data_IF_014110695971
#
_entry.id   IF_014110695971
#
_cell.length_a   1.000
_cell.length_b   1.000
_cell.length_c   1.000
_cell.angle_alpha   90.00
_cell.angle_beta   90.00
_cell.angle_gamma   90.00
#
_symmetry.space_group_name_H-M   'P 1'
#
loop_
_entity.id
_entity.type
_entity.pdbx_description
1 polymer ?
#
# COMPACT_ATOMS: atom_id res chain seq x y z
N UNK A 1 9.33 -7.52 -22.66
CA UNK A 1 7.60 -7.54 -22.76
C UNK A 1 7.23 -7.26 -24.03
N UNK A 2 5.75 -8.27 -24.39
CA UNK A 2 4.83 -7.78 -25.62
C UNK A 2 3.82 -6.47 -24.88
N UNK A 3 3.44 -5.34 -25.57
CA UNK A 3 3.15 -4.17 -25.04
C UNK A 3 1.33 -4.82 -24.10
N UNK A 4 0.69 -5.78 -25.00
CA UNK A 4 -0.53 -6.33 -24.35
C UNK A 4 -0.40 -7.17 -23.14
N UNK A 5 0.85 -7.77 -22.63
CA UNK A 5 1.08 -8.28 -21.58
C UNK A 5 1.82 -6.65 -20.39
N UNK A 6 2.08 -5.79 -20.60
CA UNK A 6 2.08 -4.53 -20.01
C UNK A 6 1.12 -4.09 -19.65
N UNK A 7 -0.05 -3.69 -20.26
CA UNK A 7 -1.46 -3.44 -20.40
C UNK A 7 -1.96 -4.20 -19.04
N UNK A 8 -2.15 -5.36 -19.37
CA UNK A 8 -2.72 -6.61 -18.42
C UNK A 8 -1.90 -6.25 -17.04
N UNK A 9 -0.82 -6.22 -16.93
CA UNK A 9 0.11 -6.06 -15.49
C UNK A 9 -0.74 -4.76 -14.94
N UNK A 10 -0.44 -3.79 -15.25
CA UNK A 10 -1.23 -2.38 -15.12
C UNK A 10 -2.38 -2.36 -14.31
N UNK A 11 -3.54 -3.52 -15.52
CA UNK A 11 -5.04 -3.56 -15.22
C UNK A 11 -4.94 -4.33 -13.52
N UNK A 12 -4.01 -5.41 -13.66
CA UNK A 12 -3.91 -6.45 -12.62
C UNK A 12 -3.19 -5.29 -11.10
N UNK A 13 -2.43 -4.67 -11.16
CA UNK A 13 -2.01 -3.94 -10.18
C UNK A 13 -3.09 -2.75 -9.73
N UNK A 14 -3.67 -1.89 -10.81
CA UNK A 14 -5.00 -1.44 -10.55
C UNK A 14 -5.95 -2.13 -9.78
N UNK A 15 -6.40 -3.26 -10.41
CA UNK A 15 -7.24 -4.12 -8.97
C UNK A 15 -7.06 -4.56 -7.71
N UNK A 16 -5.73 -4.93 -7.67
CA UNK A 16 -5.15 -5.39 -6.58
C UNK A 16 -5.30 -4.29 -5.58
N UNK A 17 -4.84 -3.20 -6.21
CA UNK A 17 -4.35 -1.83 -5.35
C UNK A 17 -6.32 -1.07 -4.86
N UNK A 18 -7.44 -1.30 -5.85
CA UNK A 18 -8.84 -1.28 -5.66
C UNK A 18 -9.47 -1.86 -4.20
N UNK A 19 -8.65 -3.26 -4.14
CA UNK A 19 -9.27 -4.20 -3.38
C UNK A 19 -8.85 -3.83 -2.10
N UNK A 20 -7.66 -3.66 -1.80
CA UNK A 20 -6.39 -3.56 -0.47
C UNK A 20 -7.41 -2.01 -0.20
N UNK A 21 -7.97 -0.92 -0.60
CA UNK A 21 -8.45 0.54 -0.34
C UNK A 21 -9.62 -0.18 0.30
N UNK A 22 -10.33 -1.36 -0.66
CA UNK A 22 -11.63 -1.12 -0.35
C UNK A 22 -11.99 -2.27 1.41
N UNK A 23 -10.82 -2.77 1.53
CA UNK A 23 -10.89 -3.49 2.78
C UNK A 23 -10.20 -2.57 3.73
N UNK A 24 -9.24 -1.90 3.30
CA UNK A 24 -9.26 -0.54 4.18
C UNK A 24 -10.16 0.09 5.21
N UNK A 25 -11.21 0.90 3.90
CA UNK A 25 -12.04 1.53 4.11
C UNK A 25 -13.57 1.05 5.27
N UNK A 26 -13.17 -0.76 4.86
CA UNK A 26 -14.44 -1.86 5.44
C UNK A 26 -13.36 -1.46 7.12
N UNK A 27 -12.23 -1.76 7.47
CA UNK A 27 -11.52 -1.43 9.15
C UNK A 27 -11.97 -0.34 9.51
N UNK A 28 -11.83 1.14 8.91
CA UNK A 28 -12.26 2.55 9.14
C UNK A 28 -13.42 2.11 9.53
N UNK A 29 -14.44 2.05 8.84
CA UNK A 29 -16.01 1.73 9.60
C UNK A 29 -15.99 0.61 10.95
N UNK A 30 -15.27 -0.38 10.89
CA UNK A 30 -14.96 -0.94 12.22
C UNK A 30 -14.16 -0.40 13.44
N UNK A 31 -13.05 0.25 13.09
CA UNK A 31 -12.56 1.55 14.17
C UNK A 31 -13.48 2.14 14.90
N UNK A 32 -14.87 3.03 13.91
CA UNK A 32 -15.66 3.33 14.44
C UNK A 32 -17.15 2.81 14.72
N UNK A 33 -17.24 1.94 14.87
CA UNK A 33 -17.94 1.09 15.60
C UNK A 33 -17.81 0.47 17.05
N UNK A 34 -16.21 0.46 17.07
CA UNK A 34 -15.12 0.13 18.02
C UNK A 34 -14.98 1.43 19.33
N UNK A 35 -15.40 2.60 18.46
CA UNK A 35 -14.90 4.04 18.96
C UNK A 35 -13.23 4.31 18.97
N UNK A 36 -12.89 3.90 18.34
CA UNK A 36 -11.44 4.08 17.99
C UNK A 36 -11.21 4.96 16.15
N UNK A 37 -10.53 6.30 16.67
CA UNK A 37 -10.01 6.54 15.37
C UNK A 37 -9.50 6.34 14.34
N UNK A 38 -9.63 6.31 13.51
CA UNK A 38 -9.22 5.64 11.89
C UNK A 38 -8.10 5.93 11.91
N UNK A 39 -8.03 7.67 12.25
CA UNK A 39 -6.52 8.54 12.06
C UNK A 39 -5.10 7.78 13.03
N UNK A 40 -5.80 7.41 14.11
CA UNK A 40 -4.83 6.70 14.80
C UNK A 40 -4.34 5.50 14.19
N UNK A 41 -5.04 4.70 13.82
CA UNK A 41 -4.86 3.19 13.64
C UNK A 41 -3.89 3.35 12.17
N UNK A 42 -4.25 4.74 11.59
CA UNK A 42 -3.72 4.95 10.00
C UNK A 42 -2.13 5.41 10.44
N UNK A 43 -2.19 5.94 11.28
CA UNK A 43 -0.69 6.51 11.93
C UNK A 43 0.46 5.33 12.41
N UNK A 44 -0.54 4.50 13.02
CA UNK A 44 0.18 3.14 13.69
C UNK A 44 0.73 2.41 12.79
N UNK A 45 -0.29 2.22 11.57
CA UNK A 45 -0.19 0.79 9.99
C UNK A 45 1.26 1.70 9.19
N UNK A 46 0.88 3.01 8.52
CA UNK A 46 2.03 3.51 8.12
C UNK A 46 4.04 3.22 8.85
N UNK A 47 3.84 3.06 9.88
CA UNK A 47 4.83 2.95 10.86
C UNK A 47 5.19 1.42 10.27
N UNK A 48 4.42 0.52 11.05
CA UNK A 48 4.49 -0.95 10.68
C UNK A 48 4.76 -1.36 9.23
N UNK A 49 4.06 -0.67 8.36
CA UNK A 49 3.70 -1.10 6.99
C UNK A 49 5.45 -0.69 6.14
N UNK A 50 5.85 0.25 6.64
CA UNK A 50 7.51 1.10 6.30
C UNK A 50 8.37 0.07 6.71
N UNK A 51 8.18 -0.43 7.98
CA UNK A 51 8.67 -1.54 8.28
C UNK A 51 8.96 -2.78 7.73
N UNK A 52 7.70 -3.65 8.00
CA UNK A 52 7.47 -4.05 6.68
C UNK A 52 8.16 -3.95 5.46
N UNK A 53 8.22 -3.29 4.75
CA UNK A 53 8.85 -2.94 3.54
C UNK A 53 10.18 -2.98 3.54
N UNK A 54 10.86 -2.52 4.51
CA UNK A 54 12.40 -2.85 4.89
C UNK A 54 13.25 -3.93 4.73
N UNK A 55 12.10 -5.15 5.21
CA UNK A 55 12.31 -6.71 5.22
C UNK A 55 12.03 -6.93 3.92
N UNK A 56 11.69 -6.20 2.92
CA UNK A 56 11.31 -6.88 1.61
C UNK A 56 12.44 -7.17 0.75
N UNK A 57 13.07 -8.43 0.46
CA UNK A 57 13.71 -8.06 -0.79
C UNK A 57 13.15 -7.63 -2.29
N UNK A 58 13.85 -6.81 -2.43
CA UNK A 58 13.30 -6.08 -4.34
C UNK A 58 14.74 -6.80 -5.16
N UNK A 59 13.82 -7.77 -6.26
CA UNK A 59 14.44 -8.02 -7.33
C UNK A 59 14.36 -6.62 -8.18
N UNK A 60 15.31 -5.89 -8.04
CA UNK A 60 15.88 -4.78 -9.07
C UNK A 60 16.95 -4.48 -9.59
N UNK A 61 16.68 -3.59 -10.92
CA UNK A 61 18.57 -3.28 -11.72
C UNK A 61 19.44 -2.96 -10.50
N UNK A 62 20.49 -3.34 -10.57
CA UNK A 62 21.53 -2.58 -9.48
C UNK A 62 21.65 -1.51 -9.46
N UNK A 63 21.57 -0.66 -8.32
CA UNK A 63 21.45 0.72 -7.91
C UNK A 63 20.07 1.28 -7.56
N UNK A 64 19.29 0.70 -7.71
CA UNK A 64 17.37 0.72 -8.01
C UNK A 64 16.99 1.30 -6.63
N UNK A 65 17.64 -0.33 -6.02
CA UNK A 65 16.89 -0.54 -4.71
C UNK A 65 16.10 0.66 -3.78
N UNK A 66 17.26 1.33 -3.40
CA UNK A 66 16.89 2.56 -2.30
C UNK A 66 15.53 3.27 -3.06
N UNK A 67 15.85 3.77 -4.52
CA UNK A 67 14.57 4.33 -4.62
C UNK A 67 13.36 3.68 -4.96
N UNK A 68 13.55 2.17 -5.16
CA UNK A 68 12.02 1.35 -5.34
C UNK A 68 11.62 1.31 -4.16
N UNK A 69 12.37 1.19 -3.28
CA UNK A 69 12.53 1.06 -1.62
C UNK A 69 11.14 2.06 -0.92
N UNK A 70 11.90 3.54 -1.13
CA UNK A 70 11.11 4.72 -0.90
C UNK A 70 10.26 4.99 -1.47
N UNK A 71 9.98 4.73 -3.08
CA UNK A 71 8.35 4.90 -3.66
C UNK A 71 7.61 3.19 -2.84
N UNK A 72 7.92 2.79 -2.89
CA UNK A 72 7.00 1.88 -1.95
C UNK A 72 5.97 2.18 -0.79
N UNK A 73 6.93 2.52 -0.25
CA UNK A 73 7.11 3.16 1.22
C UNK A 73 6.13 4.44 0.99
N UNK A 74 6.33 5.03 0.20
CA UNK A 74 5.35 6.42 0.08
C UNK A 74 4.19 5.89 -0.79
N UNK A 75 4.34 5.06 -1.66
CA UNK A 75 2.70 4.36 -2.41
C UNK A 75 1.85 3.67 -0.85
N UNK A 76 2.46 2.68 -0.29
CA UNK A 76 1.56 1.81 0.86
C UNK A 76 1.61 3.45 1.90
N UNK A 77 1.66 4.20 2.32
CA UNK A 77 1.47 5.30 2.68
C UNK A 77 0.35 5.80 2.83
N UNK A 78 0.43 6.37 1.25
CA UNK A 78 -0.57 7.03 0.46
C UNK A 78 -1.87 5.79 0.85
N UNK A 79 -2.00 4.75 0.19
CA UNK A 79 -2.79 3.74 0.06
C UNK A 79 -3.36 3.82 1.41
N UNK A 80 -2.94 3.81 2.98
CA UNK A 80 -3.43 3.51 4.03
C UNK A 80 -3.73 4.83 4.22
N UNK A 81 -3.27 5.91 4.12
CA UNK A 81 -4.06 7.49 4.18
C UNK A 81 -5.52 7.34 3.43
N UNK A 82 -5.71 7.04 2.45
CA UNK A 82 -6.69 7.02 1.62
C UNK A 82 -7.84 6.19 1.77
N UNK A 83 -7.46 4.78 2.36
CA UNK A 83 -8.48 3.38 3.29
C UNK A 83 -8.95 3.50 4.51
N UNK A 84 -7.92 4.57 5.27
CA UNK A 84 -8.94 4.90 6.60
C UNK A 84 -8.85 6.17 6.77
N UNK A 85 -9.19 7.05 5.85
CA UNK A 85 -10.42 8.64 6.27
C UNK A 85 -11.55 7.81 6.86
#
# INVERSE_FOLDING_TARGET
MRPESFDDMIAEQTAQQQVILMALRRIATLCREADIDPIDTAAHWKEMGSAAIDQVEFRVAPGHEPVVREKAKARMKAIIEIGLQ
#
